data_IF_643216483501
#
_entry.id   IF_643216483501
#
_cell.length_a   1.000
_cell.length_b   1.000
_cell.length_c   1.000
_cell.angle_alpha   90.00
_cell.angle_beta   90.00
_cell.angle_gamma   90.00
#
_symmetry.space_group_name_H-M   'P 1'
#
loop_
_entity.id
_entity.type
_entity.pdbx_description
1 polymer ?
#
# COMPACT_ATOMS: atom_id res chain seq x y z
N UNK A 1 -13.88 -15.86 -70.39
CA UNK A 1 -13.64 -16.49 -68.91
C UNK A 1 -14.68 -17.38 -68.68
N UNK A 2 -14.72 -18.87 -68.68
CA UNK A 2 -15.97 -19.68 -67.90
C UNK A 2 -16.28 -19.55 -66.73
N UNK A 3 -17.47 -19.63 -66.71
CA UNK A 3 -18.50 -19.26 -65.10
C UNK A 3 -17.89 -20.01 -63.98
N UNK A 4 -16.98 -21.37 -64.53
CA UNK A 4 -16.69 -21.81 -63.04
C UNK A 4 -15.27 -21.33 -62.45
N UNK A 5 -14.51 -20.35 -63.65
CA UNK A 5 -13.32 -20.20 -63.53
C UNK A 5 -13.43 -18.64 -62.69
N UNK A 6 -14.55 -17.62 -63.12
CA UNK A 6 -14.85 -16.69 -62.16
C UNK A 6 -15.52 -17.12 -60.77
N UNK A 7 -16.62 -17.88 -60.81
CA UNK A 7 -16.80 -18.45 -59.47
C UNK A 7 -15.99 -18.98 -58.49
N UNK A 8 -14.75 -19.93 -58.62
CA UNK A 8 -13.63 -20.02 -58.34
C UNK A 8 -12.54 -18.94 -57.70
N UNK A 9 -12.49 -17.87 -58.55
CA UNK A 9 -11.66 -16.60 -58.49
C UNK A 9 -12.68 -15.56 -57.35
N UNK A 10 -13.69 -15.54 -57.44
CA UNK A 10 -14.34 -15.16 -56.48
C UNK A 10 -14.12 -15.87 -55.18
N UNK A 11 -14.60 -17.07 -55.08
CA UNK A 11 -14.35 -17.86 -53.70
C UNK A 11 -12.82 -17.81 -53.18
N UNK A 12 -11.47 -17.37 -53.94
CA UNK A 12 -10.22 -17.29 -53.45
C UNK A 12 -10.10 -15.78 -52.91
N UNK A 13 -10.73 -14.86 -53.42
CA UNK A 13 -10.63 -13.60 -53.20
C UNK A 13 -11.75 -13.47 -51.77
N UNK A 14 -12.71 -14.24 -51.59
CA UNK A 14 -13.51 -14.03 -50.29
C UNK A 14 -12.64 -14.81 -49.34
N UNK A 15 -11.98 -15.66 -49.22
CA UNK A 15 -11.21 -16.14 -48.34
C UNK A 15 -9.76 -15.70 -47.75
N UNK A 16 -9.08 -14.88 -48.80
CA UNK A 16 -8.29 -13.74 -48.78
C UNK A 16 -8.67 -12.55 -48.05
N UNK A 17 -9.68 -11.85 -48.38
CA UNK A 17 -10.44 -10.58 -47.71
C UNK A 17 -10.62 -11.25 -46.27
N UNK A 18 -11.20 -12.40 -45.66
CA UNK A 18 -11.50 -12.81 -44.52
C UNK A 18 -10.18 -12.97 -43.74
N UNK A 19 -8.92 -13.54 -44.76
CA UNK A 19 -7.66 -13.67 -43.56
C UNK A 19 -7.42 -12.17 -43.30
N UNK A 20 -6.98 -11.71 -44.33
CA UNK A 20 -6.70 -10.20 -44.01
C UNK A 20 -7.33 -9.13 -42.84
N UNK A 21 -8.61 -9.27 -42.80
CA UNK A 21 -9.76 -9.40 -41.68
C UNK A 21 -9.22 -9.57 -40.67
N UNK A 22 -9.05 -10.67 -40.60
CA UNK A 22 -8.47 -11.53 -39.33
C UNK A 22 -7.43 -11.08 -38.76
N UNK A 23 -6.36 -11.08 -39.85
CA UNK A 23 -5.30 -10.65 -39.34
C UNK A 23 -5.52 -8.96 -38.78
N UNK A 24 -5.80 -8.15 -39.37
CA UNK A 24 -6.22 -6.55 -38.84
C UNK A 24 -6.73 -6.64 -37.37
N UNK A 25 -7.65 -7.42 -37.32
CA UNK A 25 -8.51 -8.10 -35.68
C UNK A 25 -7.38 -8.24 -34.85
N UNK A 26 -6.27 -9.04 -35.02
CA UNK A 26 -5.34 -9.77 -34.47
C UNK A 26 -4.38 -8.63 -34.13
N UNK A 27 -4.20 -7.62 -34.67
CA UNK A 27 -3.39 -6.52 -34.78
C UNK A 27 -4.06 -5.50 -33.83
N UNK A 28 -4.94 -5.34 -33.73
CA UNK A 28 -5.54 -4.73 -32.80
C UNK A 28 -5.53 -5.43 -31.58
N UNK A 29 -5.91 -6.72 -31.27
CA UNK A 29 -6.14 -6.63 -29.96
C UNK A 29 -5.07 -6.99 -29.44
N UNK A 30 -3.45 -7.24 -30.26
CA UNK A 30 -2.31 -6.81 -29.65
C UNK A 30 -1.75 -5.74 -29.30
N UNK A 31 -2.14 -4.71 -30.40
CA UNK A 31 -2.19 -3.34 -29.30
C UNK A 31 -3.02 -2.97 -28.23
N UNK A 32 -3.79 -3.24 -27.98
CA UNK A 32 -5.12 -3.17 -26.56
C UNK A 32 -4.01 -4.28 -25.95
N UNK A 33 -3.73 -5.25 -25.84
CA UNK A 33 -2.72 -5.76 -24.86
C UNK A 33 -1.12 -5.34 -24.44
N UNK A 34 -0.84 -4.55 -25.24
CA UNK A 34 0.45 -3.65 -25.33
C UNK A 34 -0.18 -2.18 -24.48
N UNK A 35 -1.11 -2.21 -24.68
CA UNK A 35 -1.99 -0.30 -24.09
C UNK A 35 -1.70 -0.60 -22.54
N UNK A 36 -2.71 -2.01 -22.05
CA UNK A 36 -2.94 -2.38 -21.08
C UNK A 36 -2.12 -2.80 -19.92
N UNK A 37 -0.61 -3.07 -20.56
CA UNK A 37 0.49 -4.00 -19.68
C UNK A 37 1.36 -2.39 -19.67
N UNK A 38 0.87 -1.36 -20.50
CA UNK A 38 1.79 0.06 -19.87
C UNK A 38 0.63 0.51 -18.90
N UNK A 39 -0.15 0.52 -18.69
CA UNK A 39 -1.17 1.22 -17.63
C UNK A 39 -0.76 0.13 -16.33
N UNK A 40 -1.31 -1.19 -16.57
CA UNK A 40 -0.16 -1.70 -15.51
C UNK A 40 1.18 -1.22 -15.09
N UNK A 41 2.21 -0.61 -15.51
CA UNK A 41 3.30 0.00 -14.97
C UNK A 41 3.08 0.87 -14.92
N UNK A 42 2.58 2.25 -15.50
CA UNK A 42 2.01 3.43 -14.72
C UNK A 42 1.83 3.17 -13.10
N UNK A 43 0.44 2.29 -12.63
CA UNK A 43 0.15 1.40 -11.77
C UNK A 43 1.23 1.64 -10.80
N UNK A 44 2.32 0.76 -11.12
CA UNK A 44 3.62 0.45 -10.31
C UNK A 44 4.26 1.74 -10.00
N UNK A 45 4.50 2.23 -10.68
CA UNK A 45 5.52 3.51 -10.68
C UNK A 45 4.42 4.48 -9.96
N UNK A 46 2.95 4.55 -9.95
CA UNK A 46 2.78 6.03 -8.95
C UNK A 46 2.88 4.98 -7.75
N UNK A 47 2.71 3.80 -7.35
CA UNK A 47 2.51 3.64 -5.83
C UNK A 47 4.12 3.60 -5.90
N UNK A 48 5.15 3.82 -6.17
CA UNK A 48 6.37 4.09 -5.89
C UNK A 48 6.83 5.31 -5.41
N UNK A 49 5.90 6.37 -6.32
CA UNK A 49 6.45 7.90 -5.64
C UNK A 49 5.54 8.22 -4.50
N UNK A 50 5.00 7.77 -3.90
CA UNK A 50 4.83 8.03 -2.43
C UNK A 50 5.19 6.48 -1.12
N UNK A 51 6.29 5.96 -1.88
CA UNK A 51 6.41 5.04 -0.93
C UNK A 51 7.66 5.62 0.01
N UNK A 52 8.22 5.50 1.05
CA UNK A 52 8.91 5.54 2.13
C UNK A 52 9.53 4.62 1.83
N UNK A 53 10.85 5.07 3.17
CA UNK A 53 11.71 4.07 3.39
C UNK A 53 12.69 4.40 4.92
N UNK A 54 12.73 3.86 5.83
CA UNK A 54 12.86 3.79 6.71
C UNK A 54 14.81 3.12 7.06
N UNK A 55 15.62 4.74 6.68
CA UNK A 55 16.84 4.70 6.91
C UNK A 55 17.52 4.52 8.39
N UNK A 56 18.49 4.16 8.49
CA UNK A 56 19.75 4.73 10.30
C UNK A 56 20.18 5.95 9.81
N UNK A 57 19.65 6.84 10.84
CA UNK A 57 19.58 8.51 11.21
C UNK A 57 21.26 8.64 11.66
N UNK A 58 22.37 8.44 10.57
CA UNK A 58 23.90 8.55 10.73
C UNK A 58 24.42 10.01 11.09
N UNK A 59 24.93 10.64 12.17
CA UNK A 59 25.30 12.13 12.61
C UNK A 59 25.97 12.36 11.25
N UNK A 60 25.54 13.46 10.88
CA UNK A 60 26.38 14.03 9.74
C UNK A 60 25.88 13.81 8.08
N UNK A 61 25.26 12.69 7.73
CA UNK A 61 24.57 12.30 6.62
C UNK A 61 23.33 11.72 7.07
N UNK A 62 22.29 12.19 7.31
CA UNK A 62 21.17 11.70 7.25
C UNK A 62 20.14 11.10 6.10
N UNK A 63 20.58 11.67 4.98
CA UNK A 63 19.97 11.29 3.99
C UNK A 63 20.11 10.07 3.40
N UNK A 64 21.50 9.53 3.24
CA UNK A 64 21.99 8.19 2.92
C UNK A 64 22.50 7.42 3.67
N UNK A 65 21.57 6.94 4.73
CA UNK A 65 22.09 5.89 5.82
C UNK A 65 21.80 4.94 5.30
N UNK A 66 22.61 3.40 5.52
CA UNK A 66 21.87 2.05 5.30
C UNK A 66 20.17 2.06 5.60
N UNK A 67 19.75 1.11 4.69
CA UNK A 67 18.49 0.80 5.71
C UNK A 67 18.27 0.04 6.86
N UNK A 68 17.48 0.49 7.37
CA UNK A 68 17.27 0.13 8.93
C UNK A 68 17.37 -1.43 8.99
N UNK A 69 18.00 -2.40 10.25
CA UNK A 69 17.88 -3.97 9.83
C UNK A 69 17.57 -4.19 11.66
N UNK A 70 16.98 -5.19 11.90
CA UNK A 70 16.38 -5.38 13.33
C UNK A 70 17.96 -5.61 14.22
N UNK A 71 19.25 -5.65 13.76
CA UNK A 71 20.71 -5.76 13.99
C UNK A 71 20.74 -3.82 14.80
N UNK A 72 20.36 -3.01 14.13
CA UNK A 72 20.58 -1.51 14.48
C UNK A 72 19.67 -0.96 15.42
N UNK A 73 18.60 -1.90 15.34
CA UNK A 73 17.30 -1.60 16.47
C UNK A 73 17.81 -2.29 18.04
N UNK A 74 18.77 -3.14 18.14
CA UNK A 74 19.21 -3.84 19.05
C UNK A 74 20.76 -3.09 19.80
N UNK A 75 21.34 -3.01 18.78
CA UNK A 75 22.71 -2.27 19.02
C UNK A 75 22.88 -0.79 19.80
N UNK A 76 21.10 -0.17 19.66
CA UNK A 76 21.18 1.23 20.42
C UNK A 76 20.61 0.94 21.47
N UNK A 77 20.38 -0.55 21.92
CA UNK A 77 20.54 -0.51 24.03
C UNK A 77 19.68 -0.42 24.44
N UNK A 78 18.30 0.12 24.20
CA UNK A 78 16.99 0.85 24.61
C UNK A 78 16.01 0.22 23.62
N UNK A 79 15.96 -0.11 22.78
CA UNK A 79 15.35 -0.70 21.60
C UNK A 79 14.76 -2.03 21.90
N UNK A 80 13.62 -2.45 21.44
CA UNK A 80 13.28 -3.51 20.27
C UNK A 80 11.18 -3.29 19.57
N UNK A 81 11.57 -4.75 18.97
CA UNK A 81 10.45 -4.79 18.75
C UNK A 81 8.93 -5.42 19.04
N UNK A 82 8.20 -5.16 19.06
CA UNK A 82 6.65 -5.61 19.45
C UNK A 82 5.64 -6.02 18.46
N UNK A 83 4.90 -7.05 18.59
CA UNK A 83 3.70 -6.92 17.56
C UNK A 83 2.64 -6.65 18.32
N UNK A 84 1.69 -6.45 17.69
CA UNK A 84 0.38 -5.87 17.67
C UNK A 84 -0.54 -6.51 18.82
N UNK A 85 0.02 -7.68 19.19
CA UNK A 85 -0.34 -8.16 20.86
C UNK A 85 0.71 -7.89 21.84
N UNK A 86 1.35 -7.04 21.96
CA UNK A 86 2.43 -7.25 22.61
C UNK A 86 3.70 -8.11 23.24
N UNK A 87 3.94 -8.94 22.18
CA UNK A 87 4.76 -10.09 22.14
C UNK A 87 6.32 -9.59 21.35
N UNK A 88 7.23 -9.85 21.73
CA UNK A 88 8.15 -9.31 21.58
C UNK A 88 8.45 -10.17 19.92
N UNK A 89 9.25 -9.39 18.76
CA UNK A 89 10.10 -9.84 18.16
C UNK A 89 11.24 -9.84 17.52
N UNK A 90 11.57 -11.20 17.33
CA UNK A 90 12.91 -11.96 17.46
C UNK A 90 12.91 -12.51 16.15
N UNK A 91 14.38 -12.36 15.24
CA UNK A 91 14.77 -13.48 14.11
C UNK A 91 15.12 -14.56 14.30
N UNK A 92 14.75 -15.08 15.31
CA UNK A 92 15.60 -16.71 15.72
C UNK A 92 14.81 -17.07 17.47
N UNK A 93 15.30 -18.10 17.50
CA UNK A 93 14.73 -19.05 18.56
C UNK A 93 14.88 -18.68 19.77
N UNK A 94 13.67 -18.20 20.25
CA UNK A 94 13.00 -18.51 21.51
C UNK A 94 11.67 -18.43 21.88
N UNK A 95 11.14 -19.05 20.96
CA UNK A 95 9.45 -18.80 21.19
C UNK A 95 8.99 -18.93 22.68
N UNK A 96 10.05 -19.94 23.80
CA UNK A 96 9.74 -20.61 25.12
C UNK A 96 10.09 -20.26 26.49
N UNK A 97 10.89 -18.93 26.00
CA UNK A 97 11.43 -17.62 27.26
C UNK A 97 10.68 -17.30 27.11
N UNK A 98 9.81 -16.19 28.36
CA UNK A 98 9.55 -15.19 29.02
C UNK A 98 11.05 -13.93 29.10
N UNK A 99 10.50 -13.01 28.13
CA UNK A 99 11.25 -11.36 28.10
C UNK A 99 11.41 -11.51 29.60
N UNK A 100 12.50 -10.87 30.35
CA UNK A 100 12.52 -10.64 31.51
C UNK A 100 10.96 -9.54 32.04
N UNK A 101 10.54 -8.93 31.45
CA UNK A 101 8.94 -8.26 31.68
C UNK A 101 7.95 -9.31 31.53
N UNK A 102 8.18 -10.67 31.27
CA UNK A 102 7.54 -11.85 31.54
C UNK A 102 6.38 -11.99 30.13
N UNK A 103 6.97 -10.91 28.99
CA UNK A 103 6.36 -11.27 27.48
C UNK A 103 6.90 -12.07 27.03
N UNK A 104 5.78 -13.14 26.26
CA UNK A 104 6.30 -14.02 25.12
C UNK A 104 6.87 -13.77 23.62
N UNK A 105 7.74 -14.12 23.51
CA UNK A 105 8.79 -13.79 21.94
C UNK A 105 7.69 -14.02 21.26
N UNK A 106 7.73 -13.24 19.94
CA UNK A 106 7.60 -13.62 18.69
C UNK A 106 8.43 -14.14 17.50
N UNK A 107 8.50 -15.06 16.97
CA UNK A 107 9.79 -15.54 16.06
C UNK A 107 9.26 -14.82 14.53
N UNK A 108 9.77 -14.35 14.14
CA UNK A 108 9.73 -13.86 13.04
C UNK A 108 11.53 -13.78 11.91
N UNK A 109 11.04 -15.10 11.37
CA UNK A 109 12.52 -15.24 10.25
C UNK A 109 13.31 -13.93 9.88
N UNK A 110 11.80 -13.44 9.25
CA UNK A 110 12.08 -12.91 7.91
C UNK A 110 12.77 -11.48 8.61
N UNK A 111 12.33 -10.90 9.83
CA UNK A 111 12.85 -9.61 10.39
C UNK A 111 14.14 -9.02 9.99
N UNK A 112 15.36 -10.05 9.34
CA UNK A 112 16.12 -9.62 9.55
C UNK A 112 16.62 -8.90 8.08
N UNK A 113 15.64 -9.45 7.36
CA UNK A 113 15.58 -8.60 5.87
C UNK A 113 14.99 -7.09 5.67
N UNK A 114 15.98 -6.13 5.82
CA UNK A 114 15.63 -4.53 5.50
C UNK A 114 14.35 -4.33 5.14
N UNK A 115 13.90 -5.34 3.95
CA UNK A 115 12.35 -4.73 3.11
C UNK A 115 11.37 -5.49 3.72
N UNK A 116 11.43 -6.75 4.91
CA UNK A 116 10.51 -7.03 5.42
C UNK A 116 10.29 -5.90 6.69
N UNK A 117 11.12 -5.88 7.36
CA UNK A 117 11.17 -4.64 8.60
C UNK A 117 11.00 -3.64 8.13
N UNK A 118 10.94 -3.35 7.22
CA UNK A 118 10.35 -1.72 6.49
C UNK A 118 8.77 -2.07 5.80
N UNK A 119 8.48 -3.02 5.54
CA UNK A 119 6.96 -3.15 5.34
C UNK A 119 6.35 -3.10 6.58
N UNK A 120 6.73 -4.15 7.33
CA UNK A 120 6.21 -4.10 8.53
C UNK A 120 6.19 -3.36 9.88
N UNK A 121 7.21 -2.11 10.15
CA UNK A 121 6.84 -0.85 10.51
C UNK A 121 5.85 0.04 10.19
N UNK A 122 5.95 -0.10 8.04
CA UNK A 122 4.77 1.13 8.00
C UNK A 122 3.91 0.39 7.52
N UNK A 123 3.43 -0.89 7.64
CA UNK A 123 2.09 -1.53 7.55
C UNK A 123 1.67 -1.54 9.03
N UNK A 124 2.47 -1.42 9.78
CA UNK A 124 1.68 -1.48 11.46
C UNK A 124 1.90 -2.74 11.75
N UNK A 125 2.80 -3.49 11.44
CA UNK A 125 2.29 -4.79 11.83
C UNK A 125 3.69 -5.02 13.48
N UNK A 126 4.57 -4.13 12.71
CA UNK A 126 5.64 -4.29 14.54
C UNK A 126 5.89 -2.56 14.84
N UNK A 127 5.82 -2.59 16.32
CA UNK A 127 6.13 -1.70 16.81
C UNK A 127 7.81 -1.29 16.91
N UNK A 128 7.83 0.13 17.80
CA UNK A 128 9.36 -0.23 18.56
C UNK A 128 9.23 0.56 19.76
N UNK A 129 9.42 -0.60 20.75
CA UNK A 129 9.75 -0.09 22.38
C UNK A 129 10.58 0.68 22.67
N UNK A 130 10.80 1.18 23.66
CA UNK A 130 11.82 1.99 24.25
C UNK A 130 12.03 1.49 25.66
N UNK A 131 12.99 1.32 26.17
CA UNK A 131 13.09 0.70 27.84
C UNK A 131 13.22 2.80 28.86
N UNK A 132 12.25 2.55 29.53
CA UNK A 132 12.68 3.48 30.77
C UNK A 132 13.60 3.80 31.29
N UNK A 133 14.32 4.60 31.42
CA UNK A 133 15.77 4.89 32.01
C UNK A 133 15.00 5.05 33.48
N UNK A 134 16.34 3.82 34.34
CA UNK A 134 16.43 3.88 35.94
C UNK A 134 15.94 5.32 36.95
N UNK A 135 14.88 5.29 37.31
CA UNK A 135 15.29 6.81 38.39
C UNK A 135 14.12 7.86 38.09
N UNK A 136 13.38 7.79 36.96
CA UNK A 136 11.81 9.04 37.08
C UNK A 136 11.06 9.20 37.53
N UNK A 137 10.75 9.40 39.05
CA UNK A 137 8.88 9.09 38.97
C UNK A 137 8.10 9.72 37.90
N UNK A 138 6.81 8.95 38.08
CA UNK A 138 5.95 9.70 37.39
C UNK A 138 4.11 9.25 37.72
N UNK A 139 3.95 10.13 37.73
CA UNK A 139 2.94 10.75 38.28
C UNK A 139 1.39 9.96 37.32
N UNK A 140 -0.13 9.88 37.88
CA UNK A 140 -0.75 8.87 37.42
C UNK A 140 -1.37 9.60 35.62
N UNK A 141 -1.17 11.17 36.28
CA UNK A 141 -1.26 12.23 34.86
C UNK A 141 -0.24 11.54 33.70
N UNK A 142 0.83 11.47 34.24
CA UNK A 142 2.11 11.36 32.92
C UNK A 142 1.72 9.91 32.33
N UNK A 143 1.63 8.44 33.18
CA UNK A 143 1.01 7.55 32.34
C UNK A 143 -0.44 8.15 31.49
N UNK A 144 -1.10 8.24 31.87
CA UNK A 144 -2.35 8.87 30.95
C UNK A 144 -1.76 9.39 29.44
N UNK A 145 -0.87 10.49 29.80
CA UNK A 145 -0.40 11.24 28.84
C UNK A 145 0.52 10.57 27.51
N UNK A 146 1.14 9.99 28.53
CA UNK A 146 2.22 9.13 27.58
C UNK A 146 1.10 7.60 26.81
N UNK A 147 -0.01 7.17 27.37
CA UNK A 147 -0.68 6.28 26.75
C UNK A 147 -1.62 7.06 25.20
N UNK A 148 -1.98 8.13 26.20
CA UNK A 148 -2.25 9.05 25.05
C UNK A 148 -1.57 8.97 24.12
N UNK A 149 -0.30 10.02 24.06
CA UNK A 149 0.33 10.36 22.92
C UNK A 149 0.60 9.38 22.20
N UNK A 150 1.04 8.03 22.05
CA UNK A 150 0.92 6.75 21.81
C UNK A 150 -0.84 6.54 21.07
N UNK A 151 -1.67 6.72 21.27
CA UNK A 151 -2.73 7.33 20.38
C UNK A 151 -2.57 8.19 19.38
N UNK A 152 -2.23 9.16 19.84
CA UNK A 152 -2.15 10.67 18.56
C UNK A 152 -1.34 10.14 17.38
N UNK A 153 -0.02 9.29 18.21
CA UNK A 153 1.33 8.93 16.75
C UNK A 153 0.50 8.34 16.14
N UNK A 154 -0.26 7.16 15.99
CA UNK A 154 -0.87 6.64 15.67
C UNK A 154 -2.33 6.86 14.86
N UNK A 155 -2.52 7.62 15.14
CA UNK A 155 -3.49 8.99 14.36
C UNK A 155 -3.07 9.57 13.15
N UNK A 156 -1.55 9.90 13.51
CA UNK A 156 -0.94 10.52 12.81
C UNK A 156 -0.01 9.76 11.84
N UNK A 157 0.27 8.86 12.16
CA UNK A 157 1.71 8.13 11.09
C UNK A 157 1.35 6.94 10.51
N UNK A 158 -0.13 6.31 10.69
CA UNK A 158 -0.43 4.84 10.30
C UNK A 158 -1.40 4.57 9.23
N UNK A 159 -2.56 5.71 9.01
CA UNK A 159 -3.75 5.57 8.41
C UNK A 159 -3.86 5.48 6.99
N UNK A 160 -3.04 4.17 6.48
CA UNK A 160 -3.69 4.60 5.01
C UNK A 160 -5.11 4.16 4.76
N UNK A 161 -5.24 4.75 3.63
CA UNK A 161 -6.86 4.26 3.35
C UNK A 161 -8.13 5.09 3.63
N UNK A 162 -7.80 5.75 4.52
CA UNK A 162 -8.86 6.59 5.01
C UNK A 162 -8.91 8.28 4.37
N UNK A 163 -10.37 8.80 3.99
CA UNK A 163 -10.41 9.79 3.37
C UNK A 163 -9.30 11.52 4.14
N UNK A 164 -9.38 12.28 3.46
CA UNK A 164 -8.72 13.23 4.41
C UNK A 164 -9.68 13.90 5.50
N UNK A 165 -11.08 14.33 5.49
CA UNK A 165 -12.18 14.38 6.23
C UNK A 165 -12.12 13.23 6.87
N UNK A 166 -11.97 12.00 7.16
CA UNK A 166 -12.02 10.84 8.16
C UNK A 166 -10.82 11.43 9.06
N UNK A 167 -9.70 11.39 8.42
CA UNK A 167 -8.12 11.71 9.31
C UNK A 167 -8.34 13.10 10.32
N UNK A 168 -8.74 14.08 9.43
CA UNK A 168 -8.72 15.52 10.24
C UNK A 168 -10.03 15.62 12.03
N UNK A 169 -11.29 14.53 11.35
CA UNK A 169 -11.61 13.92 12.57
C UNK A 169 -11.27 13.41 13.24
N UNK A 170 -10.67 12.21 13.43
CA UNK A 170 -10.01 11.62 14.10
C UNK A 170 -9.01 12.84 14.81
N UNK A 171 -7.92 13.31 13.88
CA UNK A 171 -7.19 14.34 14.59
C UNK A 171 -7.84 15.06 15.61
N UNK A 172 -9.17 15.93 15.26
CA UNK A 172 -10.02 16.78 16.11
C UNK A 172 -10.38 16.50 17.46
N UNK A 173 -10.59 15.08 17.30
CA UNK A 173 -10.98 14.04 18.47
C UNK A 173 -10.13 14.35 19.27
N UNK A 174 -8.71 13.50 18.76
CA UNK A 174 -7.73 13.76 19.71
C UNK A 174 -7.05 14.94 19.91
N UNK A 175 -6.87 15.49 19.38
CA UNK A 175 -6.84 17.67 19.50
C UNK A 175 -7.53 17.83 21.21
N UNK A 176 -9.09 17.64 20.91
CA UNK A 176 -9.69 17.32 21.78
C UNK A 176 -9.46 17.29 23.28
N UNK A 177 -9.22 15.52 23.17
CA UNK A 177 -8.81 15.43 24.33
C UNK A 177 -7.27 15.50 25.12
N UNK A 178 -6.10 15.58 24.05
CA UNK A 178 -5.14 16.11 24.17
C UNK A 178 -4.87 17.52 24.84
N UNK A 179 -6.01 18.62 24.25
CA UNK A 179 -6.05 19.65 25.40
C UNK A 179 -6.68 19.37 26.36
N UNK A 180 -7.56 18.83 26.56
CA UNK A 180 -8.43 18.34 28.03
C UNK A 180 -6.99 17.95 29.09
N UNK A 181 -6.57 16.70 28.64
CA UNK A 181 -5.19 16.17 29.87
C UNK A 181 -4.55 17.26 29.53
N UNK A 182 -3.76 17.97 29.13
CA UNK A 182 -2.56 19.31 29.48
C UNK A 182 -3.12 20.14 30.16
N UNK A 183 -4.51 20.22 30.28
CA UNK A 183 -4.50 21.33 31.32
C UNK A 183 -5.67 20.37 32.88
N UNK A 184 -5.03 19.27 33.17
CA UNK A 184 -5.09 18.51 34.29
C UNK A 184 -3.66 18.67 34.94
N UNK A 185 -3.40 19.37 35.96
CA UNK A 185 -2.37 19.22 36.95
C UNK A 185 -2.80 18.28 38.32
N UNK A 186 -2.02 17.28 38.62
CA UNK A 186 -2.62 16.11 39.51
C UNK A 186 -3.19 15.45 39.51
N UNK A 187 -3.73 14.76 40.58
CA UNK A 187 -5.02 13.60 40.46
C UNK A 187 -6.29 13.86 39.43
N UNK A 188 -6.86 13.09 38.81
CA UNK A 188 -7.92 13.05 37.73
C UNK A 188 -8.79 12.66 38.86
N UNK A 189 -9.62 13.62 38.66
CA UNK A 189 -11.01 13.71 39.43
C UNK A 189 -12.45 12.51 38.79
N UNK A 190 -12.70 12.44 40.00
CA UNK A 190 -13.92 11.80 38.99
C UNK A 190 -15.09 12.49 37.79
N UNK A 191 -15.05 13.83 37.63
CA UNK A 191 -15.91 14.71 37.02
C UNK A 191 -14.75 14.07 35.64
N UNK A 192 -13.83 14.54 36.18
CA UNK A 192 -12.62 14.63 34.70
C UNK A 192 -12.67 13.41 34.13
N UNK A 193 -12.26 12.18 34.94
CA UNK A 193 -12.80 10.77 34.47
C UNK A 193 -14.21 10.64 33.51
N UNK A 194 -15.39 11.18 34.28
CA UNK A 194 -16.57 10.97 32.90
C UNK A 194 -16.22 11.68 31.61
N UNK A 195 -15.78 12.60 31.85
CA UNK A 195 -15.62 13.49 30.42
C UNK A 195 -14.43 12.97 29.56
N UNK A 196 -13.33 12.74 30.04
CA UNK A 196 -12.53 11.58 29.17
C UNK A 196 -13.06 10.01 28.42
N UNK A 197 -13.63 9.05 29.37
CA UNK A 197 -14.90 8.14 28.91
C UNK A 197 -15.82 8.66 28.05
N UNK A 198 -16.59 9.84 27.91
CA UNK A 198 -17.24 10.18 26.95
C UNK A 198 -16.23 10.25 25.85
N UNK A 199 -15.70 11.14 25.64
CA UNK A 199 -14.59 11.39 24.56
C UNK A 199 -14.02 10.35 23.71
N UNK A 200 -13.51 9.18 24.58
CA UNK A 200 -13.19 7.91 24.33
C UNK A 200 -13.98 7.11 23.23
N UNK A 201 -15.31 7.46 24.16
CA UNK A 201 -16.26 6.47 23.18
C UNK A 201 -16.61 6.82 22.10
N UNK A 202 -16.46 8.38 21.60
CA UNK A 202 -16.55 9.29 20.38
C UNK A 202 -15.63 8.55 19.71
N UNK A 203 -14.37 8.70 20.54
CA UNK A 203 -13.10 8.29 19.62
C UNK A 203 -13.45 6.85 18.82
N UNK A 204 -14.03 5.68 19.67
CA UNK A 204 -14.25 4.94 19.47
C UNK A 204 -15.17 4.37 18.33
N UNK A 205 -16.49 5.18 18.69
CA UNK A 205 -17.80 5.43 17.19
C UNK A 205 -17.12 5.74 16.17
N UNK A 206 -16.34 6.47 16.03
CA UNK A 206 -15.57 6.84 15.02
C UNK A 206 -14.74 5.83 14.09
N UNK A 207 -13.68 4.90 15.04
CA UNK A 207 -12.89 4.16 14.82
C UNK A 207 -13.46 3.09 14.40
N UNK A 208 -14.86 2.52 14.69
CA UNK A 208 -15.94 1.69 14.16
C UNK A 208 -16.44 1.73 12.98
N UNK A 209 -16.59 2.57 11.96
CA UNK A 209 -16.96 2.99 10.70
C UNK A 209 -15.83 3.21 9.68
N UNK A 210 -14.57 3.00 10.40
CA UNK A 210 -13.20 2.35 9.01
C UNK A 210 -12.72 1.49 8.85
N UNK A 211 -12.38 1.35 7.89
CA UNK A 211 -12.05 -0.06 7.18
C UNK A 211 -10.59 -0.85 8.50
N UNK A 212 -11.18 -1.86 8.50
CA UNK A 212 -10.70 -2.85 9.33
C UNK A 212 -9.25 -2.71 9.15
N UNK A 213 -8.80 -3.07 8.04
CA UNK A 213 -7.60 -2.98 7.91
C UNK A 213 -6.13 -1.78 8.02
N UNK A 214 -7.29 -0.88 8.12
CA UNK A 214 -6.67 0.68 8.73
C UNK A 214 -6.96 0.76 10.03
N UNK A 215 -7.56 0.06 10.74
CA UNK A 215 -7.81 0.80 12.25
C UNK A 215 -7.36 -0.58 12.99
N UNK A 216 -6.72 -1.61 12.48
CA UNK A 216 -6.53 -2.79 13.65
C UNK A 216 -5.51 -2.42 14.81
N UNK A 217 -4.68 -1.54 14.33
CA UNK A 217 -3.74 -0.72 15.42
C UNK A 217 -4.16 0.52 16.50
N UNK A 218 -5.07 0.85 15.73
CA UNK A 218 -6.15 2.30 16.32
C UNK A 218 -7.03 1.82 17.40
N UNK A 219 -7.37 0.57 16.97
CA UNK A 219 -8.00 -0.18 18.18
C UNK A 219 -7.24 -0.55 18.98
N UNK A 220 -6.03 -1.44 18.84
CA UNK A 220 -5.29 -1.64 19.74
C UNK A 220 -4.47 -0.64 21.12
N UNK A 221 -4.45 0.58 20.22
CA UNK A 221 -4.15 1.60 21.26
C UNK A 221 -5.07 2.18 22.06
N UNK A 222 -5.80 1.98 21.52
CA UNK A 222 -7.45 2.62 22.16
C UNK A 222 -7.93 1.82 23.47
N UNK A 223 -7.27 0.28 22.71
CA UNK A 223 -7.72 -0.51 24.30
C UNK A 223 -7.03 -0.29 24.90
N UNK A 224 -5.05 -0.07 24.92
CA UNK A 224 -4.49 0.23 26.05
C UNK A 224 -4.54 1.22 26.89
N UNK A 225 -5.20 2.69 26.16
CA UNK A 225 -5.48 3.68 27.01
C UNK A 225 -6.40 3.38 27.84
N UNK A 226 -7.49 2.84 27.56
CA UNK A 226 -8.62 2.32 28.30
C UNK A 226 -8.08 1.61 29.13
N UNK A 227 -7.68 0.44 29.24
CA UNK A 227 -6.47 -0.36 30.46
C UNK A 227 -6.07 0.58 30.89
N UNK A 228 -4.85 1.62 30.84
CA UNK A 228 -4.10 2.47 31.73
C UNK A 228 -5.19 3.52 32.36
N UNK A 229 -6.07 3.89 31.76
CA UNK A 229 -7.59 4.87 32.53
C UNK A 229 -7.92 3.84 33.61
N UNK A 230 -8.52 2.68 33.64
CA UNK A 230 -9.16 1.04 34.50
C UNK A 230 -7.67 1.03 35.35
N UNK A 231 -6.18 0.90 35.07
CA UNK A 231 -5.73 0.97 35.91
C UNK A 231 -5.12 2.39 37.33
N UNK A 232 -5.16 3.36 36.62
CA UNK A 232 -4.99 4.48 37.51
C UNK A 232 -6.25 4.55 38.57
N UNK A 233 -7.39 4.29 37.93
CA UNK A 233 -7.83 3.65 39.52
C UNK A 233 -7.64 3.05 40.56
N UNK A 234 -7.33 1.71 40.24
CA UNK A 234 -6.58 0.74 41.14
C UNK A 234 -5.83 1.28 42.26
N UNK A 235 -4.63 2.27 41.74
CA UNK A 235 -3.63 2.95 42.73
C UNK A 235 -3.50 3.87 43.84
N UNK A 236 -5.05 4.37 43.96
CA UNK A 236 -5.71 5.37 44.81
C UNK A 236 -5.72 4.44 46.39
N UNK A 237 -5.82 3.29 46.21
CA UNK A 237 -6.86 2.87 47.21
C UNK A 237 -5.23 2.17 48.06
N UNK A 238 -4.26 1.79 47.70
CA UNK A 238 -2.93 1.26 48.46
C UNK A 238 -1.74 1.94 48.28
N UNK A 239 -2.33 3.21 49.12
CA UNK A 239 -1.21 4.01 49.01
C UNK A 239 -0.05 3.61 50.16
N UNK A 240 0.78 2.42 50.11
CA UNK A 240 2.21 2.48 51.06
C UNK A 240 3.00 1.42 50.36
N UNK A 241 3.37 1.84 49.23
CA UNK A 241 5.02 1.13 49.17
C UNK A 241 5.33 1.62 47.96
N UNK A 242 6.83 2.18 48.34
CA UNK A 242 8.67 2.69 48.04
C UNK A 242 8.10 2.67 46.66
N UNK A 243 9.11 3.73 45.60
CA UNK A 243 9.03 4.51 44.93
C UNK A 243 10.28 4.16 43.90
N UNK A 244 10.25 2.52 43.23
CA UNK A 244 11.30 2.44 41.94
C UNK A 244 10.17 2.21 40.58
N UNK A 245 10.74 2.67 39.76
CA UNK A 245 11.10 2.30 38.45
C UNK A 245 10.67 1.33 37.82
N UNK A 246 9.66 -0.22 38.52
CA UNK A 246 10.20 -1.52 37.46
C UNK A 246 10.70 -0.62 35.90
N UNK A 247 11.66 -1.10 35.16
CA UNK A 247 12.11 -0.87 34.30
C UNK A 247 11.01 -1.56 33.44
N UNK A 248 10.41 -0.64 32.23
CA UNK A 248 9.00 -1.31 31.92
C UNK A 248 8.99 -0.43 30.46
N UNK A 249 8.54 -1.08 29.29
CA UNK A 249 8.93 -0.94 27.87
C UNK A 249 8.16 -0.10 27.58
N UNK A 250 8.36 1.32 26.67
CA UNK A 250 6.99 1.77 25.98
C UNK A 250 7.44 2.13 24.67
N UNK A 251 5.96 1.79 24.05
CA UNK A 251 5.91 1.70 22.69
C UNK A 251 6.30 3.67 22.18
N UNK A 252 6.86 3.55 21.35
CA UNK A 252 7.60 4.62 20.53
C UNK A 252 7.43 4.89 18.90
N UNK A 253 6.99 5.48 18.38
CA UNK A 253 6.91 5.81 16.74
C UNK A 253 8.26 6.21 16.58
N UNK A 254 8.28 5.32 15.16
CA UNK A 254 9.47 5.38 14.13
C UNK A 254 10.02 6.85 14.18
N UNK A 255 9.27 7.95 14.23
CA UNK A 255 9.79 9.73 13.92
C UNK A 255 10.04 9.45 15.71
N UNK A 256 10.09 9.68 16.30
CA UNK A 256 10.62 9.82 18.35
C UNK A 256 11.89 8.70 17.97
N UNK A 257 11.89 8.11 17.12
CA UNK A 257 13.16 7.00 17.17
C UNK A 257 14.24 7.77 16.98
N UNK A 258 15.08 8.81 17.55
CA UNK A 258 16.06 9.52 16.65
C UNK A 258 17.06 8.77 15.89
N UNK A 259 17.54 7.66 15.70
CA UNK A 259 18.46 7.04 15.10
C UNK A 259 17.71 6.35 14.03
N UNK A 260 16.41 6.65 13.97
CA UNK A 260 15.69 6.46 12.53
C UNK A 260 15.52 7.80 11.42
N UNK A 261 15.73 7.47 10.49
CA UNK A 261 15.18 8.71 9.64
C UNK A 261 14.15 7.99 8.48
N UNK A 262 12.96 9.28 8.59
CA UNK A 262 12.00 8.35 7.66
C UNK A 262 12.08 9.34 6.14
N UNK A 263 11.99 8.93 4.86
CA UNK A 263 12.83 9.30 3.98
C UNK A 263 12.21 8.68 2.71
N UNK A 264 11.94 9.71 1.43
CA UNK A 264 11.16 8.74 0.14
C UNK A 264 12.31 7.90 -0.26
N UNK A 265 11.82 6.34 -0.86
CA UNK A 265 12.65 5.67 -1.19
C UNK A 265 12.94 6.23 -2.68
N UNK A 266 13.91 6.99 -2.68
CA UNK A 266 14.59 7.50 -4.08
C UNK A 266 14.85 6.66 -5.14
N UNK A 267 15.66 5.59 -4.70
CA UNK A 267 16.40 4.27 -5.11
C UNK A 267 14.78 3.27 -5.55
N UNK A 268 14.00 3.07 -4.99
CA UNK A 268 12.71 2.29 -5.34
C UNK A 268 11.87 3.16 -6.42
N UNK A 269 11.93 4.70 -6.72
CA UNK A 269 11.61 5.39 -7.71
C UNK A 269 12.33 5.69 -8.32
N UNK A 270 13.59 5.64 -8.83
CA UNK A 270 14.16 5.89 -9.63
C UNK A 270 14.29 4.83 -10.98
N UNK A 271 14.41 3.00 -9.75
CA UNK A 271 14.09 1.61 -10.59
C UNK A 271 12.57 2.24 -11.23
N UNK A 272 11.61 2.29 -10.99
CA UNK A 272 9.95 2.29 -10.95
C UNK A 272 10.13 3.00 -12.05
N UNK A 273 10.57 4.24 -12.33
CA UNK A 273 10.67 5.41 -13.42
C UNK A 273 11.63 5.10 -14.42
N UNK A 274 12.68 4.24 -13.91
CA UNK A 274 13.31 3.70 -15.60
C UNK A 274 13.03 2.50 -15.84
N UNK A 275 11.97 1.40 -15.49
CA UNK A 275 11.35 0.58 -15.66
C UNK A 275 10.10 1.28 -16.27
N UNK A 276 9.44 2.00 -15.97
CA UNK A 276 8.14 2.36 -16.82
C UNK A 276 8.54 3.05 -18.16
N UNK A 277 9.87 3.85 -17.83
CA UNK A 277 10.40 4.48 -19.22
C UNK A 277 11.18 3.33 -20.39
N UNK A 278 11.42 2.57 -19.87
CA UNK A 278 11.78 1.48 -20.65
C UNK A 278 10.46 0.80 -21.26
N UNK A 279 9.36 0.66 -20.93
CA UNK A 279 8.22 -0.15 -21.19
C UNK A 279 7.71 0.60 -22.14
N UNK A 280 7.20 2.04 -21.78
CA UNK A 280 6.59 2.97 -22.67
C UNK A 280 7.53 3.36 -24.07
N UNK A 281 8.81 2.99 -24.24
CA UNK A 281 9.79 2.80 -25.23
C UNK A 281 9.53 1.93 -26.05
N UNK A 282 9.59 0.36 -25.52
CA UNK A 282 9.21 -0.55 -26.02
C UNK A 282 7.86 -1.03 -26.61
N UNK A 283 6.37 -0.44 -25.78
CA UNK A 283 5.36 -0.46 -26.16
C UNK A 283 5.12 0.59 -27.49
N UNK A 284 5.69 2.23 -27.18
CA UNK A 284 5.53 2.58 -28.58
C UNK A 284 6.39 2.19 -29.91
N UNK A 285 7.41 1.66 -29.94
CA UNK A 285 7.67 0.89 -30.79
C UNK A 285 7.16 -0.57 -31.80
N UNK A 286 6.69 -1.26 -30.68
CA UNK A 286 5.63 -1.96 -30.72
C UNK A 286 4.31 -1.59 -31.23
N UNK A 287 3.75 -0.69 -30.91
CA UNK A 287 2.38 -0.29 -31.35
C UNK A 287 2.72 0.50 -32.95
N UNK A 288 3.94 0.96 -33.36
CA UNK A 288 4.49 1.56 -34.31
C UNK A 288 4.71 1.14 -35.39
N UNK A 289 5.46 -0.22 -34.87
CA UNK A 289 5.40 -1.59 -35.96
C UNK A 289 4.03 -2.38 -36.44
N UNK A 290 3.03 -2.45 -35.64
CA UNK A 290 1.72 -2.65 -35.58
C UNK A 290 0.62 -2.11 -36.22
N UNK A 291 1.11 -0.60 -35.92
CA UNK A 291 0.00 0.38 -36.65
C UNK A 291 0.49 0.28 -38.30
N UNK A 292 2.17 0.15 -38.10
CA UNK A 292 2.60 -0.20 -40.03
C UNK A 292 2.38 -0.98 -40.72
N UNK A 293 1.63 -2.31 -40.20
CA UNK A 293 1.30 -3.48 -40.92
C UNK A 293 0.42 -3.25 -40.73
N UNK A 294 -0.83 -2.94 -40.11
CA UNK A 294 -2.08 -2.71 -39.91
C UNK A 294 -2.45 -1.77 -41.44
N UNK A 295 -1.90 -0.69 -41.71
CA UNK A 295 -1.85 0.07 -42.71
C UNK A 295 -1.72 -0.69 -44.14
N UNK A 296 -0.42 -1.71 -44.31
CA UNK A 296 -0.14 -2.07 -44.89
C UNK A 296 -1.51 -3.55 -45.68
N UNK A 297 -2.08 -3.91 -44.49
CA UNK A 297 -3.22 -5.13 -44.64
C UNK A 297 -4.42 -4.16 -45.23
N UNK A 298 -4.96 -3.02 -44.08
CA UNK A 298 -5.93 -2.39 -44.77
C UNK A 298 -5.76 -1.93 -46.25
N UNK A 299 -4.40 -1.25 -47.02
CA UNK A 299 -4.25 -1.18 -48.34
C UNK A 299 -4.08 -2.31 -49.19
N UNK A 300 -3.44 -3.59 -48.93
CA UNK A 300 -4.14 -5.06 -49.03
C UNK A 300 -5.33 -5.51 -49.39
N UNK A 301 -6.16 -5.12 -48.91
CA UNK A 301 -7.57 -5.51 -48.25
C UNK A 301 -8.64 -4.46 -49.51
N UNK A 302 -8.14 -3.34 -49.57
CA UNK A 302 -8.93 -2.10 -50.65
C UNK A 302 -8.76 -2.53 -51.49
N UNK A 303 -7.10 -3.00 -51.79
CA UNK A 303 -7.11 -3.82 -53.48
C UNK A 303 -7.27 -4.75 -53.92
N UNK A 304 -7.87 -6.27 -53.05
CA UNK A 304 -8.80 -7.42 -52.89
C UNK A 304 -10.12 -6.90 -53.13
N UNK A 305 -10.83 -6.00 -52.13
CA UNK A 305 -12.04 -5.60 -52.35
C UNK A 305 -12.69 -5.49 -53.31
N UNK A 306 -11.78 -4.43 -54.34
CA UNK A 306 -11.63 -3.64 -55.62
C UNK A 306 -11.42 -4.85 -56.73
N UNK A 307 -10.52 -5.84 -56.24
CA UNK A 307 -10.72 -6.86 -57.31
C UNK A 307 -12.11 -7.97 -57.34
N UNK A 308 -12.57 -8.08 -55.96
CA UNK A 308 -13.45 -8.94 -55.99
C UNK A 308 -14.86 -8.46 -56.42
N UNK A 309 -15.35 -6.87 -55.93
CA UNK A 309 -16.20 -5.99 -57.02
C UNK A 309 -16.28 -6.24 -58.32
N UNK A 310 -14.83 -6.14 -58.78
CA UNK A 310 -14.74 -6.17 -60.18
C UNK A 310 -15.15 -7.91 -60.98
N UNK A 311 -14.69 -8.87 -59.76
CA UNK A 311 -15.08 -10.13 -60.60
C UNK A 311 -16.45 -10.66 -60.27
N UNK A 312 -17.25 -10.06 -59.21
CA UNK A 312 -18.24 -10.05 -58.89
C UNK A 312 -19.45 -9.37 -60.21
N UNK A 313 -19.05 -8.39 -60.57
CA UNK A 313 -19.68 -7.38 -61.49
C UNK A 313 -19.51 -8.07 -62.73
N UNK A 314 -18.61 -8.57 -63.30
CA UNK A 314 -18.81 -10.10 -64.42
C UNK A 314 -18.83 -11.11 -64.07
N UNK A 315 -19.20 -11.95 -63.23
CA UNK A 315 -20.27 -13.17 -62.98
C UNK A 315 -21.87 -12.79 -63.43
N UNK A 316 -22.04 -11.49 -62.56
CA UNK A 316 -23.78 -11.17 -62.79
C UNK A 316 -23.76 -10.55 -64.54
N UNK A 317 -22.81 -9.90 -64.52
CA UNK A 317 -22.90 -9.97 -66.25
C UNK A 317 -23.16 -11.52 -67.44
N UNK A 318 -22.33 -12.11 -66.99
CA UNK A 318 -22.54 -13.61 -67.51
C UNK A 318 -23.50 -14.12 -67.67
N UNK A 319 -24.24 -14.39 -66.23
CA UNK A 319 -25.30 -14.99 -65.38
C UNK A 319 -26.50 -13.88 -66.63
N UNK A 320 -26.93 -12.69 -66.41
CA UNK A 320 -27.36 -11.78 -67.08
C UNK A 320 -27.56 -11.80 -68.13
N UNK A 321 -26.64 -12.56 -69.13
CA UNK A 321 -26.11 -12.69 -70.97
C UNK A 321 -26.60 -14.07 -71.06
N UNK A 322 -26.22 -14.98 -70.01
CA UNK A 322 -26.75 -16.55 -70.23
C UNK A 322 -28.67 -16.30 -70.50
N UNK A 323 -29.15 -15.44 -69.11
CA UNK A 323 -30.87 -15.72 -68.99
C UNK A 323 -31.43 -14.80 -70.27
N UNK A 324 -30.45 -14.21 -70.63
CA UNK A 324 -31.36 -13.57 -71.99
C UNK A 324 -31.10 -14.02 -73.05
N UNK A 325 -30.37 -14.66 -73.14
CA UNK A 325 -30.06 -16.08 -74.40
C UNK A 325 -30.86 -17.22 -74.50
N UNK A 326 -31.37 -17.51 -73.17
CA UNK A 326 -31.90 -18.48 -72.94
C UNK A 326 -33.23 -18.42 -72.65
N UNK A 327 -33.90 -16.85 -72.45
CA UNK A 327 -35.43 -16.37 -72.51
C UNK A 327 -35.75 -15.72 -73.43
N UNK A 328 -34.75 -15.96 -75.08
CA UNK A 328 -35.10 -15.28 -76.29
C UNK A 328 -35.74 -16.19 -76.96
#
# INVERSE_FOLDING_TARGET
MGMSASQSRLLMLTSRRQDLEFRAQNITQRRTTLMESLDDASAVYAAALNKKQFLLNIPGNSQNGPKLTYEHILEEGNFRLVDAFGKVVVPGAQETSETDDGRKYLVDMGINDPAVLDAALREGIYFLEKMKPEGKSQTQSEKLYESMDMLGMHISSSITNISDSERASLKSLYDGLSDYFKNISGSVSDDSRAVIDEKVQELKALVNTLPQDATNMLNHHLSNFEATMQNVSYVEQNAASSWYIDEDWVAISTDQALFINNTRDEEGHAMAFARFQLLQDQVQRQDKALDTELKAIETERKAVDTEHEAVQKILMNNVEKSYKTFNA
#
